data_IF_513358613821
#
_entry.id   IF_513358613821
#
_cell.length_a   1.000
_cell.length_b   1.000
_cell.length_c   1.000
_cell.angle_alpha   90.00
_cell.angle_beta   90.00
_cell.angle_gamma   90.00
#
_symmetry.space_group_name_H-M   'P 1'
#
loop_
_entity.id
_entity.type
_entity.pdbx_description
1 polymer ?
#
# COMPACT_ATOMS: atom_id res chain seq x y z
N UNK A 1 19.61 -4.97 -15.78
CA UNK A 1 20.44 -5.63 -14.79
C UNK A 1 19.78 -5.06 -13.56
N UNK A 2 19.94 -3.64 -13.22
CA UNK A 2 19.82 -3.77 -11.21
C UNK A 2 18.63 -4.11 -10.60
N UNK A 3 17.91 -3.59 -11.59
CA UNK A 3 16.23 -4.26 -11.08
C UNK A 3 16.16 -5.58 -11.33
N UNK A 4 17.11 -6.19 -12.15
CA UNK A 4 16.53 -7.36 -12.07
C UNK A 4 17.40 -8.35 -10.98
N UNK A 5 18.47 -8.14 -10.12
CA UNK A 5 19.72 -8.00 -9.66
C UNK A 5 18.93 -7.72 -8.25
N UNK A 6 18.37 -6.89 -8.13
CA UNK A 6 17.38 -6.58 -6.95
C UNK A 6 16.25 -7.69 -7.31
N UNK A 7 15.56 -8.12 -7.98
CA UNK A 7 14.37 -8.71 -7.36
C UNK A 7 15.10 -10.46 -7.19
N UNK A 8 16.27 -10.77 -7.72
CA UNK A 8 16.90 -11.80 -7.44
C UNK A 8 17.05 -12.08 -6.14
N UNK A 9 17.86 -11.18 -5.73
CA UNK A 9 18.93 -10.77 -4.62
C UNK A 9 18.11 -10.68 -3.22
N UNK A 10 17.10 -9.75 -3.10
CA UNK A 10 16.11 -9.21 -1.91
C UNK A 10 14.97 -10.36 -1.80
N UNK A 11 15.33 -10.48 -0.44
CA UNK A 11 14.30 -11.79 0.53
C UNK A 11 12.80 -11.27 0.20
N UNK A 12 12.46 -10.01 0.01
CA UNK A 12 11.09 -9.41 -0.24
C UNK A 12 10.31 -9.61 -1.72
N UNK A 13 10.90 -9.93 -2.55
CA UNK A 13 10.56 -10.86 -3.75
C UNK A 13 10.78 -12.46 -3.82
N UNK A 14 11.03 -13.01 -2.59
CA UNK A 14 11.22 -14.26 -2.48
C UNK A 14 9.46 -14.86 -2.53
N UNK A 15 9.39 -15.97 -3.60
CA UNK A 15 8.16 -16.76 -4.10
C UNK A 15 6.92 -15.37 -4.97
N UNK A 16 7.64 -14.41 -5.10
CA UNK A 16 6.91 -13.57 -6.02
C UNK A 16 7.05 -13.71 -7.40
N UNK A 17 6.12 -14.14 -8.46
CA UNK A 17 6.02 -14.38 -9.75
C UNK A 17 5.54 -13.18 -10.45
N UNK A 18 5.97 -12.63 -11.41
CA UNK A 18 6.51 -11.37 -12.47
C UNK A 18 5.71 -12.58 -13.88
N UNK A 19 4.50 -12.01 -14.88
CA UNK A 19 4.33 -12.45 -15.73
C UNK A 19 5.11 -11.37 -16.94
N UNK A 20 6.50 -10.51 -16.52
CA UNK A 20 6.63 -9.81 -17.09
C UNK A 20 8.21 -9.27 -17.11
N UNK A 21 8.78 -9.01 -17.79
CA UNK A 21 10.41 -8.74 -17.65
C UNK A 21 10.62 -7.35 -16.66
N UNK A 22 12.29 -7.17 -16.28
CA UNK A 22 12.56 -6.09 -15.80
C UNK A 22 12.87 -4.72 -16.68
N UNK A 23 13.18 -5.48 -17.73
CA UNK A 23 13.13 -4.18 -19.04
C UNK A 23 11.69 -3.64 -19.11
N UNK A 24 10.58 -4.71 -19.51
CA UNK A 24 9.49 -3.97 -19.53
C UNK A 24 8.79 -2.64 -18.80
N UNK A 25 9.86 -3.29 -17.52
CA UNK A 25 8.93 -1.91 -16.37
C UNK A 25 9.85 -0.91 -16.05
N UNK A 26 11.37 -0.83 -16.54
CA UNK A 26 12.30 0.44 -17.16
C UNK A 26 11.81 1.10 -18.45
N UNK A 27 11.47 0.35 -19.39
CA UNK A 27 10.87 0.46 -20.40
C UNK A 27 9.66 1.97 -20.11
N UNK A 28 8.52 1.57 -19.19
CA UNK A 28 7.66 1.98 -18.82
C UNK A 28 7.77 2.94 -17.84
N UNK A 29 9.03 3.16 -17.10
CA UNK A 29 9.28 4.28 -16.18
C UNK A 29 9.08 5.45 -16.46
N UNK A 30 9.91 5.49 -17.36
CA UNK A 30 10.38 6.77 -17.79
C UNK A 30 11.32 7.75 -17.66
N UNK A 31 12.27 8.74 -17.88
CA UNK A 31 13.58 9.36 -17.40
C UNK A 31 13.83 9.84 -16.14
N UNK A 32 12.72 9.89 -15.53
CA UNK A 32 12.70 11.22 -14.21
C UNK A 32 12.30 9.71 -13.25
N UNK A 33 12.42 10.15 -12.09
CA UNK A 33 11.98 9.17 -11.34
C UNK A 33 11.62 10.05 -10.47
N UNK A 34 9.91 10.47 -10.14
CA UNK A 34 9.80 10.58 -8.75
C UNK A 34 9.89 9.86 -7.01
N UNK A 35 10.55 10.55 -6.43
CA UNK A 35 10.15 9.79 -4.95
C UNK A 35 8.91 10.16 -4.65
N UNK A 36 8.85 8.39 -3.92
CA UNK A 36 7.21 8.39 -3.04
C UNK A 36 7.65 8.11 -1.92
N UNK A 37 8.51 8.87 -1.20
CA UNK A 37 8.88 9.14 0.53
C UNK A 37 7.58 7.92 1.04
N UNK A 38 6.86 8.51 1.19
CA UNK A 38 5.73 7.84 2.27
C UNK A 38 5.17 6.44 1.47
N UNK A 39 5.08 6.35 0.17
CA UNK A 39 4.83 4.74 -0.13
C UNK A 39 6.29 4.01 0.13
N UNK A 40 7.15 4.24 0.08
CA UNK A 40 8.01 3.55 0.17
C UNK A 40 8.49 3.16 1.67
N UNK A 41 8.49 4.29 2.82
CA UNK A 41 8.51 4.28 3.81
C UNK A 41 7.71 3.34 4.16
N UNK A 42 6.49 3.02 4.00
CA UNK A 42 5.03 2.48 4.90
C UNK A 42 5.05 1.15 4.52
N UNK A 43 5.91 0.61 2.87
CA UNK A 43 5.80 -0.30 2.19
C UNK A 43 6.45 -1.26 3.21
N UNK A 44 7.79 -0.83 3.37
CA UNK A 44 9.05 -1.32 4.16
C UNK A 44 8.86 -1.26 5.72
N UNK A 45 7.93 -0.30 5.82
CA UNK A 45 7.36 -0.86 7.89
C UNK A 45 6.47 -1.41 7.85
N UNK A 46 5.24 -1.97 6.66
CA UNK A 46 4.31 -2.69 6.94
C UNK A 46 4.94 -4.36 6.85
N UNK A 47 6.03 -4.66 5.64
CA UNK A 47 6.46 -5.58 5.63
C UNK A 47 7.24 -6.38 6.81
N UNK A 48 8.14 -5.52 7.43
CA UNK A 48 8.36 -5.64 8.77
C UNK A 48 7.73 -5.98 9.69
N UNK A 49 6.74 -5.13 10.51
CA UNK A 49 5.84 -5.77 10.97
C UNK A 49 5.26 -6.89 10.51
N UNK A 50 4.62 -7.65 9.64
CA UNK A 50 4.09 -8.34 8.48
C UNK A 50 5.00 -9.67 9.45
N UNK A 51 6.63 -9.50 9.37
CA UNK A 51 7.69 -10.77 9.89
C UNK A 51 7.79 -11.03 10.86
N UNK A 52 7.17 -9.78 12.54
CA UNK A 52 8.10 -9.61 13.02
C UNK A 52 6.91 -9.19 14.88
N UNK A 53 6.11 -9.51 13.89
CA UNK A 53 4.63 -9.42 14.73
C UNK A 53 3.95 -10.79 14.48
N UNK A 54 3.37 -11.48 15.28
CA UNK A 54 2.20 -12.13 15.15
C UNK A 54 0.90 -12.35 14.42
N UNK A 55 0.69 -10.91 14.30
CA UNK A 55 -0.33 -10.46 13.67
C UNK A 55 -0.54 -8.71 13.51
N UNK A 56 -0.70 -8.48 12.43
CA UNK A 56 -0.94 -6.87 12.15
C UNK A 56 -2.75 -6.21 12.33
N UNK A 57 -3.16 -5.76 13.12
CA UNK A 57 -4.65 -5.57 13.31
C UNK A 57 -4.63 -3.73 12.89
N UNK A 58 -5.46 -3.66 12.04
CA UNK A 58 -6.33 -2.31 11.51
C UNK A 58 -7.54 -2.19 11.83
N UNK A 59 -8.17 -1.09 12.00
CA UNK A 59 -9.50 -0.89 11.50
C UNK A 59 -10.00 0.17 10.44
N UNK A 60 -11.03 0.53 9.21
CA UNK A 60 -11.14 0.90 8.74
C UNK A 60 -11.22 2.52 9.08
N UNK A 61 -10.54 3.16 8.38
CA UNK A 61 -10.69 5.00 8.73
C UNK A 61 -11.44 5.50 7.11
N UNK A 62 -12.09 6.35 7.12
CA UNK A 62 -12.39 7.38 6.14
C UNK A 62 -12.41 8.89 6.31
N UNK A 63 -11.93 8.79 7.63
CA UNK A 63 -11.21 10.22 7.62
C UNK A 63 -9.86 10.42 8.28
N UNK A 64 -9.13 11.44 7.80
CA UNK A 64 -7.30 11.59 8.90
C UNK A 64 -7.69 12.03 9.83
N UNK A 65 -9.05 12.34 10.81
CA UNK A 65 -8.86 11.92 12.07
C UNK A 65 -9.12 10.65 12.69
N UNK A 66 -9.96 10.14 12.19
CA UNK A 66 -9.96 8.20 12.77
C UNK A 66 -9.00 7.49 12.34
N UNK A 67 -7.78 7.56 11.15
CA UNK A 67 -6.62 7.25 11.55
C UNK A 67 -5.65 7.90 12.56
N UNK A 68 -5.74 9.17 12.92
CA UNK A 68 -5.04 9.55 13.74
C UNK A 68 -4.97 9.44 15.28
N UNK A 69 -6.61 9.32 15.02
CA UNK A 69 -6.83 8.55 16.73
C UNK A 69 -6.70 6.61 17.03
N UNK A 70 -6.63 6.07 15.89
CA UNK A 70 -6.42 4.65 15.73
C UNK A 70 -4.72 4.89 16.05
N UNK A 71 -4.13 5.72 15.40
CA UNK A 71 -2.74 5.40 16.25
C UNK A 71 -2.30 5.68 17.48
N UNK A 72 -3.07 6.80 17.57
CA UNK A 72 -3.04 7.12 18.91
C UNK A 72 -3.31 6.13 20.18
N UNK A 73 -4.42 5.05 19.34
CA UNK A 73 -4.90 4.26 20.09
C UNK A 73 -4.06 3.05 20.44
N UNK A 74 -3.05 2.75 19.45
CA UNK A 74 -1.64 1.77 19.87
C UNK A 74 -1.72 1.09 18.36
N UNK A 75 -2.67 1.37 17.17
CA UNK A 75 -2.51 0.42 16.18
C UNK A 75 -1.61 0.87 15.15
N UNK A 76 -0.68 -0.24 14.75
CA UNK A 76 0.07 0.07 14.03
C UNK A 76 -0.11 -0.12 12.70
N UNK A 77 -1.22 -0.04 12.21
CA UNK A 77 -1.63 -0.09 10.95
C UNK A 77 -2.92 0.46 10.49
N UNK A 78 -3.01 1.01 8.89
CA UNK A 78 -4.79 1.94 8.34
C UNK A 78 -5.39 0.92 7.98
N UNK A 79 -6.74 0.46 7.53
CA UNK A 79 -7.38 0.33 6.75
C UNK A 79 -7.92 0.97 6.09
N UNK A 80 -7.99 1.13 4.64
CA UNK A 80 -8.89 1.89 3.80
C UNK A 80 -9.64 1.29 3.24
N UNK A 81 -10.75 1.31 3.73
CA UNK A 81 -12.09 0.52 3.20
C UNK A 81 -12.47 1.19 1.72
N UNK A 82 -12.95 0.49 0.62
CA UNK A 82 -13.48 1.12 -0.59
C UNK A 82 -15.23 1.22 -0.52
N UNK A 83 -15.81 0.02 0.42
CA UNK A 83 -17.00 0.56 1.00
C UNK A 83 -17.19 1.45 1.76
N UNK A 84 -16.43 2.28 2.64
CA UNK A 84 -16.43 3.32 3.40
C UNK A 84 -16.46 4.48 2.26
N UNK A 85 -15.34 4.26 1.43
CA UNK A 85 -15.59 5.62 0.30
C UNK A 85 -16.64 5.43 -0.23
N UNK A 86 -17.17 4.49 -0.35
CA UNK A 86 -18.20 4.61 -1.67
C UNK A 86 -19.81 4.97 -0.63
N UNK A 87 -19.70 4.84 0.30
CA UNK A 87 -20.69 5.37 1.42
C UNK A 87 -20.86 6.32 1.96
N UNK A 88 -19.47 7.46 2.26
CA UNK A 88 -19.65 8.19 2.43
C UNK A 88 -18.35 9.36 2.56
N UNK A 89 -17.17 9.32 1.50
CA UNK A 89 -15.92 9.68 1.45
C UNK A 89 -15.50 9.90 0.58
N UNK A 90 -16.30 9.53 -0.93
CA UNK A 90 -15.78 9.39 -2.24
C UNK A 90 -15.98 11.16 -2.93
N UNK A 91 -14.85 11.11 -4.05
CA UNK A 91 -15.23 12.56 -4.46
C UNK A 91 -16.45 13.21 -5.63
N UNK A 92 -17.68 12.11 -5.33
CA UNK A 92 -18.74 11.99 -6.10
C UNK A 92 -19.70 12.95 -5.12
N UNK A 93 -19.59 12.76 -4.15
CA UNK A 93 -20.33 13.45 -2.75
C UNK A 93 -21.83 13.04 -2.75
N UNK A 94 -22.12 11.30 -2.88
CA UNK A 94 -23.09 10.82 -3.17
C UNK A 94 -22.84 9.57 -2.27
N UNK A 95 -23.71 9.22 -1.35
CA UNK A 95 -23.51 7.78 -0.81
C UNK A 95 -24.00 6.91 -1.72
N UNK A 96 -22.70 5.48 -2.56
CA UNK A 96 -23.18 4.48 -2.67
C UNK A 96 -23.17 3.10 -1.93
N UNK A 97 -23.41 2.12 -2.91
CA UNK A 97 -23.84 0.54 -2.51
C UNK A 97 -22.11 0.31 -2.77
N UNK A 98 -21.20 -0.34 -2.33
CA UNK A 98 -20.28 -1.55 -2.79
C UNK A 98 -20.13 -2.06 -4.11
N UNK A 99 -20.13 -1.31 -5.23
CA UNK A 99 -20.53 -1.72 -6.90
C UNK A 99 -19.44 -0.85 -7.70
N UNK A 100 -18.64 -0.20 -7.15
CA UNK A 100 -17.53 0.24 -7.87
C UNK A 100 -18.12 1.58 -9.09
N UNK A 101 -19.08 1.97 -8.17
CA UNK A 101 -19.57 3.36 -8.85
C UNK A 101 -18.76 4.75 -8.61
#
# INVERSE_FOLDING_TARGET
MELEDSWKGNLRWKGITRPYSAEDVVRLRGSVQIEYTLARLGAERLWNLLHSETYVAALGALTGNQAVQQVKAGLKAIYLSGWQVAADANLSGQMYPDQSL
#
